data_IF_831648864960
#
_entry.id   IF_831648864960
#
_cell.length_a   1.000
_cell.length_b   1.000
_cell.length_c   1.000
_cell.angle_alpha   90.00
_cell.angle_beta   90.00
_cell.angle_gamma   90.00
#
_symmetry.space_group_name_H-M   'P 1'
#
loop_
_entity.id
_entity.type
_entity.pdbx_description
1 polymer ?
#
# COMPACT_ATOMS: atom_id res chain seq x y z
N UNK A 1 -15.10 3.99 -14.26
CA UNK A 1 -16.29 4.31 -13.66
C UNK A 1 -17.03 3.66 -13.16
N UNK A 2 -16.80 2.10 -13.26
CA UNK A 2 -17.36 0.90 -12.45
C UNK A 2 -17.03 0.38 -11.13
N UNK A 3 -15.91 1.24 -10.45
CA UNK A 3 -14.87 0.93 -9.17
C UNK A 3 -15.59 1.13 -8.27
N UNK A 4 -16.47 2.30 -7.71
CA UNK A 4 -17.02 2.02 -6.46
C UNK A 4 -18.03 1.16 -6.53
N UNK A 5 -19.27 0.50 -8.07
CA UNK A 5 -20.11 -0.51 -7.75
C UNK A 5 -19.25 -1.35 -7.43
N UNK A 6 -18.34 -2.22 -8.05
CA UNK A 6 -17.99 -3.08 -7.87
C UNK A 6 -16.86 -3.58 -6.70
N UNK A 7 -16.18 -2.48 -6.09
CA UNK A 7 -16.14 -2.25 -4.44
C UNK A 7 -16.98 -2.83 -3.48
N UNK A 8 -17.79 -1.64 -3.73
CA UNK A 8 -18.67 -1.67 -2.59
C UNK A 8 -19.74 -3.32 -2.83
N UNK A 9 -20.11 -3.86 -4.03
CA UNK A 9 -20.52 -5.13 -4.42
C UNK A 9 -19.74 -6.32 -3.41
N UNK A 10 -18.58 -6.36 -3.13
CA UNK A 10 -17.43 -6.67 -3.13
C UNK A 10 -17.66 -6.91 -1.82
N UNK A 11 -17.55 -5.71 -0.83
CA UNK A 11 -17.32 -5.39 0.09
C UNK A 11 -18.72 -5.92 1.29
N UNK A 12 -19.90 -5.37 0.31
CA UNK A 12 -20.99 -6.42 1.01
C UNK A 12 -21.16 -7.57 1.38
N UNK A 13 -20.57 -8.59 0.06
CA UNK A 13 -20.30 -9.74 0.10
C UNK A 13 -19.44 -10.52 1.44
N UNK A 14 -18.10 -9.84 1.22
CA UNK A 14 -17.26 -9.91 2.19
C UNK A 14 -17.74 -9.86 3.57
N UNK A 15 -18.64 -8.52 4.06
CA UNK A 15 -19.46 -8.73 5.10
C UNK A 15 -20.73 -9.36 5.31
N UNK A 16 -21.16 -10.54 4.28
CA UNK A 16 -22.44 -11.65 4.64
C UNK A 16 -23.48 -10.61 4.48
N UNK A 17 -23.48 -9.75 3.61
CA UNK A 17 -24.71 -8.84 2.98
C UNK A 17 -24.97 -9.31 1.63
N UNK A 18 -26.66 -9.96 1.23
CA UNK A 18 -26.94 -9.74 0.57
C UNK A 18 -27.45 -8.38 -0.45
N UNK A 19 -27.97 -8.09 -1.17
CA UNK A 19 -28.20 -6.73 -1.97
C UNK A 19 -29.32 -6.41 -1.22
N UNK A 20 -30.12 -7.79 -1.15
CA UNK A 20 -31.55 -7.46 -0.32
C UNK A 20 -31.41 -6.70 1.44
N UNK A 21 -30.91 -7.70 1.84
CA UNK A 21 -30.01 -7.68 3.14
C UNK A 21 -29.07 -6.16 3.18
N UNK A 22 -28.56 -5.79 2.52
CA UNK A 22 -28.29 -4.35 2.51
C UNK A 22 -29.25 -2.93 2.80
N UNK A 23 -29.98 -3.00 1.34
CA UNK A 23 -31.08 -2.47 1.07
C UNK A 23 -31.79 -2.07 2.39
N UNK A 24 -32.52 -2.91 3.15
CA UNK A 24 -33.29 -2.80 4.49
C UNK A 24 -32.46 -2.14 5.15
N UNK A 25 -31.04 -2.38 5.65
CA UNK A 25 -29.94 -2.19 6.70
C UNK A 25 -29.81 -0.84 6.73
N UNK A 26 -29.55 -0.77 5.02
CA UNK A 26 -29.49 1.12 4.78
C UNK A 26 -30.66 1.64 4.86
N UNK A 27 -31.72 1.78 5.05
CA UNK A 27 -33.65 1.64 4.50
C UNK A 27 -33.40 2.78 2.99
N UNK A 28 -32.63 1.90 1.99
CA UNK A 28 -32.63 2.61 0.45
C UNK A 28 -33.87 1.30 -0.24
N UNK A 29 -34.32 1.64 -1.37
CA UNK A 29 -35.07 0.90 -2.30
C UNK A 29 -33.98 0.06 -3.07
N UNK A 30 -34.31 -1.14 -3.11
CA UNK A 30 -33.68 -2.67 -3.79
C UNK A 30 -33.49 -2.35 -5.31
N UNK A 31 -34.15 -1.62 -5.67
CA UNK A 31 -34.62 -1.41 -7.54
C UNK A 31 -33.73 -0.45 -7.50
N UNK A 32 -33.09 0.86 -6.54
CA UNK A 32 -32.41 1.47 -6.89
C UNK A 32 -30.94 1.07 -6.34
N UNK A 33 -31.01 0.90 -5.21
CA UNK A 33 -29.66 0.00 -4.54
C UNK A 33 -28.72 -1.49 -6.19
N UNK A 34 -29.56 -1.47 -6.53
CA UNK A 34 -29.25 -3.06 -7.47
C UNK A 34 -28.78 -1.89 -8.31
N UNK A 35 -29.82 -0.79 -9.43
CA UNK A 35 -29.21 -0.25 -10.50
C UNK A 35 -27.55 0.47 -9.85
N UNK A 36 -27.55 1.18 -8.79
CA UNK A 36 -26.27 1.46 -8.81
C UNK A 36 -25.18 0.42 -8.19
N UNK A 37 -25.17 -0.71 -7.81
CA UNK A 37 -24.35 -1.19 -7.58
C UNK A 37 -23.89 -2.53 -8.93
N UNK A 38 -24.97 -2.09 -10.16
CA UNK A 38 -24.98 -2.65 -11.24
C UNK A 38 -24.44 -1.80 -11.86
N UNK A 39 -23.31 -0.47 -11.36
CA UNK A 39 -22.98 0.26 -12.94
C UNK A 39 -24.25 1.35 -13.44
N UNK A 40 -25.19 1.06 -13.46
CA UNK A 40 -26.74 1.49 -14.43
C UNK A 40 -26.89 2.93 -13.92
N UNK A 41 -26.52 2.93 -12.82
CA UNK A 41 -26.65 4.47 -12.34
C UNK A 41 -25.72 4.87 -10.87
N UNK A 42 -25.47 5.75 -11.37
CA UNK A 42 -24.66 6.64 -10.33
C UNK A 42 -24.78 6.63 -8.89
N UNK A 43 -23.99 6.47 -7.76
CA UNK A 43 -24.43 6.63 -6.02
C UNK A 43 -25.01 8.01 -5.62
N UNK A 44 -25.70 8.28 -5.23
CA UNK A 44 -25.64 9.87 -4.13
C UNK A 44 -24.47 9.79 -2.68
N UNK A 45 -24.10 10.56 -2.67
CA UNK A 45 -22.89 11.14 -1.96
C UNK A 45 -24.10 10.04 -0.73
N UNK A 46 -24.50 10.37 0.00
CA UNK A 46 -25.71 9.66 1.07
C UNK A 46 -25.72 8.50 1.14
N UNK A 47 -26.37 7.49 -0.24
CA UNK A 47 -25.93 6.10 -0.42
C UNK A 47 -24.40 5.55 -0.39
N UNK A 48 -23.59 6.47 -1.26
CA UNK A 48 -22.01 5.89 -0.97
C UNK A 48 -21.55 5.99 0.70
N UNK A 49 -21.86 7.18 0.95
CA UNK A 49 -21.14 7.01 2.89
C UNK A 49 -22.43 6.28 3.70
N UNK A 50 -23.64 5.64 3.37
CA UNK A 50 -24.37 4.71 3.83
C UNK A 50 -23.94 3.30 3.71
N UNK A 51 -23.51 3.10 2.53
CA UNK A 51 -22.88 2.04 2.10
C UNK A 51 -21.57 1.73 2.57
N UNK A 52 -20.48 2.94 2.89
CA UNK A 52 -19.52 2.53 3.78
C UNK A 52 -19.48 2.32 5.13
N UNK A 53 -20.32 2.83 5.99
CA UNK A 53 -20.71 2.75 6.71
C UNK A 53 -21.50 1.49 7.47
N UNK A 54 -22.22 0.65 6.82
CA UNK A 54 -22.21 -0.32 6.73
C UNK A 54 -21.32 -1.33 6.81
N UNK A 55 -20.36 -1.70 5.46
CA UNK A 55 -19.04 -2.36 5.57
C UNK A 55 -17.92 -2.08 6.58
N UNK A 56 -18.20 -0.63 7.15
CA UNK A 56 -17.09 -0.30 8.17
C UNK A 56 -15.90 0.52 7.62
N UNK A 57 -16.16 1.02 6.19
CA UNK A 57 -14.71 1.19 5.15
C UNK A 57 -14.36 2.64 5.87
N UNK A 58 -14.69 3.38 6.48
CA UNK A 58 -14.21 4.05 7.76
C UNK A 58 -14.12 5.81 6.60
N UNK A 59 -14.86 5.75 5.79
CA UNK A 59 -15.14 6.78 4.92
C UNK A 59 -14.03 6.29 3.16
N UNK A 60 -13.33 5.35 2.93
CA UNK A 60 -12.68 4.89 2.31
C UNK A 60 -13.61 4.82 1.14
N UNK A 61 -14.35 3.97 1.29
CA UNK A 61 -15.49 3.39 -0.13
C UNK A 61 -15.91 4.48 -0.46
N UNK A 62 -17.04 5.79 0.47
CA UNK A 62 -17.33 6.49 -0.34
C UNK A 62 -16.34 7.79 -0.76
N UNK A 63 -14.90 7.74 -0.61
CA UNK A 63 -14.06 8.83 -1.12
C UNK A 63 -13.47 8.06 -2.50
N UNK A 64 -13.81 7.01 -2.57
CA UNK A 64 -13.30 6.46 -4.53
C UNK A 64 -14.56 7.03 -5.48
N UNK A 65 -16.01 7.83 -4.76
CA UNK A 65 -16.86 8.13 -5.45
C UNK A 65 -16.38 9.71 -5.73
N UNK A 66 -15.39 9.43 -6.97
CA UNK A 66 -15.08 11.42 -7.53
C UNK A 66 -16.11 12.29 -7.50
N UNK A 67 -15.77 13.11 -7.52
CA UNK A 67 -16.79 14.25 -8.04
C UNK A 67 -17.47 14.40 -8.91
N UNK A 68 -18.60 15.27 -9.43
CA UNK A 68 -19.05 14.75 -10.90
C UNK A 68 -18.42 15.36 -12.09
N UNK A 69 -17.14 16.71 -11.13
CA UNK A 69 -16.41 17.38 -11.90
C UNK A 69 -15.04 16.85 -12.34
N UNK A 70 -14.57 16.17 -11.22
CA UNK A 70 -13.36 15.17 -11.36
C UNK A 70 -14.06 13.91 -12.29
N UNK A 71 -14.68 13.10 -12.45
CA UNK A 71 -15.49 12.19 -12.84
C UNK A 71 -15.32 12.58 -14.65
N UNK A 72 -15.66 14.12 -15.11
CA UNK A 72 -16.20 14.44 -16.07
C UNK A 72 -14.37 14.81 -16.67
N UNK A 73 -13.39 15.44 -15.92
CA UNK A 73 -12.53 15.28 -15.83
C UNK A 73 -11.40 13.94 -16.39
N UNK A 74 -11.24 12.86 -15.87
CA UNK A 74 -10.55 11.71 -15.60
C UNK A 74 -11.21 11.28 -16.69
N UNK A 75 -12.61 11.18 -17.19
CA UNK A 75 -13.14 10.94 -18.65
C UNK A 75 -12.88 11.51 -20.03
N UNK A 76 -12.50 12.48 -19.89
CA UNK A 76 -12.17 13.55 -20.75
C UNK A 76 -10.64 13.46 -21.61
N UNK A 77 -9.86 13.34 -20.04
CA UNK A 77 -8.67 12.80 -20.35
C UNK A 77 -8.08 11.47 -20.85
N UNK A 78 -9.09 10.54 -20.47
CA UNK A 78 -8.76 8.85 -20.77
C UNK A 78 -9.09 9.15 -22.57
N UNK A 79 -10.43 10.27 -22.51
CA UNK A 79 -10.62 9.88 -24.11
C UNK A 79 -9.58 10.34 -24.95
N UNK A 80 -9.05 11.84 -24.28
CA UNK A 80 -8.01 13.46 -25.00
C UNK A 80 -6.69 13.15 -24.08
N UNK A 81 -5.86 12.54 -24.59
CA UNK A 81 -4.52 12.71 -23.18
C UNK A 81 -3.58 13.74 -23.55
N UNK A 82 -4.07 13.90 -24.14
CA UNK A 82 -3.24 15.01 -25.10
C UNK A 82 -3.46 16.55 -24.37
N UNK A 83 -4.59 16.92 -23.33
CA UNK A 83 -4.81 17.60 -22.66
C UNK A 83 -4.70 17.31 -21.30
N UNK A 84 -3.93 16.36 -20.43
CA UNK A 84 -3.90 16.61 -19.10
C UNK A 84 -3.74 17.25 -18.71
N UNK A 85 -4.61 17.72 -18.09
CA UNK A 85 -4.51 19.33 -16.53
C UNK A 85 -4.10 18.55 -15.27
N UNK A 86 -3.87 19.29 -14.34
CA UNK A 86 -3.18 19.80 -12.95
C UNK A 86 -4.19 18.92 -12.41
N UNK A 87 -6.01 18.99 -12.44
CA UNK A 87 -6.86 18.25 -11.51
C UNK A 87 -6.89 16.64 -11.72
N UNK A 88 -6.81 16.61 -13.11
CA UNK A 88 -6.56 15.05 -13.19
C UNK A 88 -5.85 14.23 -12.44
N UNK A 89 -4.63 14.64 -12.82
CA UNK A 89 -3.43 13.63 -11.92
C UNK A 89 -3.94 14.02 -10.23
N UNK A 90 -3.91 15.24 -9.73
CA UNK A 90 -4.73 15.53 -8.45
C UNK A 90 -5.93 14.46 -8.01
N UNK A 91 -6.73 14.22 -9.07
CA UNK A 91 -7.68 13.34 -8.48
C UNK A 91 -7.55 11.92 -8.78
N UNK A 92 -6.14 11.52 -9.67
CA UNK A 92 -5.89 10.28 -9.59
C UNK A 92 -5.38 9.77 -8.31
N UNK A 93 -4.56 10.94 -7.55
CA UNK A 93 -3.73 10.78 -6.56
C UNK A 93 -4.87 10.43 -5.58
N UNK A 94 -5.48 10.99 -5.25
CA UNK A 94 -7.03 11.12 -4.60
C UNK A 94 -7.78 9.82 -4.52
N UNK A 95 -7.86 9.24 -5.25
CA UNK A 95 -8.39 7.55 -5.87
C UNK A 95 -7.35 6.90 -5.18
N UNK A 96 -5.70 6.81 -5.47
CA UNK A 96 -5.07 5.99 -4.62
C UNK A 96 -4.83 6.45 -3.33
N UNK A 97 -5.15 7.32 -2.90
CA UNK A 97 -5.05 7.48 -1.50
C UNK A 97 -6.66 6.90 -0.93
N UNK A 98 -7.40 6.87 -1.45
CA UNK A 98 -8.83 6.09 -0.90
C UNK A 98 -8.48 4.85 -0.69
N UNK A 99 -8.03 4.38 -2.37
CA UNK A 99 -7.37 2.82 -2.06
C UNK A 99 -6.51 2.53 -1.00
N UNK A 100 -5.91 3.60 -0.64
CA UNK A 100 -4.81 2.89 0.58
C UNK A 100 -5.49 2.76 1.66
N UNK A 101 -6.37 3.40 1.90
CA UNK A 101 -7.35 3.79 3.31
C UNK A 101 -8.60 2.37 3.35
N UNK A 102 -8.52 1.57 2.40
CA UNK A 102 -9.28 0.31 2.00
C UNK A 102 -9.09 -0.52 1.93
N UNK A 103 -7.74 -0.67 1.95
CA UNK A 103 -7.08 -2.10 2.40
C UNK A 103 -6.49 -1.97 3.79
N UNK A 104 -6.67 -1.11 4.66
CA UNK A 104 -7.01 -1.32 6.16
C UNK A 104 -8.17 -1.89 6.38
N UNK A 105 -9.10 -1.68 5.94
CA UNK A 105 -10.77 -1.73 6.36
C UNK A 105 -11.10 -3.14 5.34
N UNK A 106 -10.66 -3.23 4.01
CA UNK A 106 -11.37 -4.24 3.36
C UNK A 106 -10.34 -5.54 2.90
N UNK A 107 -10.88 -6.70 2.76
CA UNK A 107 -10.11 -7.93 1.82
C UNK A 107 -9.47 -7.52 1.28
N UNK A 108 -7.87 -7.65 0.67
CA UNK A 108 -7.05 -7.31 -0.62
C UNK A 108 -7.69 -8.02 -1.85
N UNK A 109 -8.73 -9.26 -2.23
CA UNK A 109 -9.61 -9.73 -2.92
C UNK A 109 -10.21 -8.62 -3.45
N UNK A 110 -10.94 -8.10 -2.36
CA UNK A 110 -12.12 -6.99 -2.68
C UNK A 110 -11.36 -5.66 -4.05
N UNK A 111 -10.50 -5.09 -2.81
CA UNK A 111 -9.77 -3.77 -3.76
C UNK A 111 -9.00 -4.01 -5.42
N UNK A 112 -8.43 -5.10 -5.17
CA UNK A 112 -7.62 -5.83 -6.05
C UNK A 112 -8.03 -5.33 -7.58
N UNK A 113 -9.27 -5.60 -7.79
CA UNK A 113 -9.47 -5.25 -9.57
C UNK A 113 -9.51 -3.99 -9.84
N UNK A 114 -10.05 -3.25 -8.91
CA UNK A 114 -10.13 -1.88 -9.13
C UNK A 114 -8.91 -1.18 -9.10
N UNK A 115 -7.57 -1.67 -8.34
CA UNK A 115 -6.90 -0.86 -8.42
C UNK A 115 -5.94 -1.72 -9.72
N UNK A 116 -5.72 -2.61 -10.42
CA UNK A 116 -5.34 -3.20 -11.29
C UNK A 116 -5.66 -2.64 -12.80
N UNK A 117 -7.38 -1.89 -12.14
CA UNK A 117 -8.01 -1.20 -13.74
C UNK A 117 -7.42 0.43 -13.75
N UNK A 118 -7.05 1.20 -12.58
CA UNK A 118 -6.54 2.19 -12.79
C UNK A 118 -5.27 1.99 -13.27
N UNK A 119 -4.26 1.11 -12.87
CA UNK A 119 -3.53 0.63 -13.43
C UNK A 119 -2.97 0.91 -14.79
N UNK A 120 -3.75 0.18 -15.38
CA UNK A 120 -4.02 0.23 -17.00
C UNK A 120 -4.83 1.60 -17.06
N UNK A 121 -5.60 2.00 -16.90
CA UNK A 121 -5.68 3.55 -17.29
C UNK A 121 -4.86 4.72 -17.12
N UNK A 122 -4.08 4.50 -15.93
CA UNK A 122 -3.15 5.67 -15.74
C UNK A 122 -1.50 5.53 -16.50
N UNK A 123 -1.64 3.70 -17.16
CA UNK A 123 -0.21 3.68 -17.90
C UNK A 123 -0.78 4.21 -19.46
N UNK A 124 -2.25 4.12 -19.74
CA UNK A 124 -2.79 4.55 -21.26
C UNK A 124 -2.83 5.59 -21.33
N UNK A 125 -2.75 6.62 -19.89
CA UNK A 125 -2.65 8.16 -19.84
C UNK A 125 -1.17 8.53 -20.54
N UNK A 126 -0.67 7.63 -19.73
CA UNK A 126 0.97 8.36 -19.96
C UNK A 126 1.42 7.93 -21.34
N UNK A 127 0.99 7.13 -22.29
CA UNK A 127 1.45 6.80 -23.59
C UNK A 127 1.20 8.16 -24.28
N UNK A 128 0.53 8.95 -24.46
CA UNK A 128 -0.04 10.12 -24.90
C UNK A 128 0.30 11.20 -24.13
N UNK A 129 0.79 11.45 -22.88
CA UNK A 129 1.06 12.64 -21.94
C UNK A 129 2.44 12.97 -22.58
N UNK A 130 2.63 14.12 -22.10
CA UNK A 130 3.61 14.86 -22.79
C UNK A 130 4.45 16.10 -21.74
N UNK A 131 5.43 16.47 -21.76
CA UNK A 131 6.01 17.72 -20.94
C UNK A 131 5.92 17.11 -19.33
N UNK A 132 6.35 18.66 -18.27
CA UNK A 132 6.18 18.21 -16.72
C UNK A 132 5.07 17.69 -16.40
N UNK A 133 3.66 17.95 -17.25
CA UNK A 133 2.49 16.94 -16.45
C UNK A 133 2.53 15.49 -16.91
N UNK A 134 3.37 14.88 -17.95
CA UNK A 134 4.00 13.66 -17.79
C UNK A 134 4.37 13.33 -16.74
N UNK A 135 5.56 13.90 -15.80
CA UNK A 135 6.69 13.13 -14.62
C UNK A 135 5.61 12.84 -13.20
N UNK A 136 4.79 14.09 -13.51
CA UNK A 136 3.94 13.83 -12.51
C UNK A 136 2.67 13.03 -12.28
N UNK A 137 2.58 12.36 -13.71
CA UNK A 137 1.33 11.43 -14.00
C UNK A 137 2.62 10.12 -14.36
N UNK A 138 3.46 10.59 -14.02
CA UNK A 138 4.58 9.36 -13.82
C UNK A 138 5.11 8.83 -12.98
N UNK A 139 5.11 10.06 -11.60
CA UNK A 139 4.78 9.41 -10.06
C UNK A 139 3.24 8.90 -9.63
N UNK A 140 2.27 9.32 -10.21
CA UNK A 140 1.25 8.75 -9.47
C UNK A 140 1.21 7.20 -10.38
N UNK A 141 1.49 6.92 -11.68
CA UNK A 141 1.59 5.84 -12.03
C UNK A 141 2.41 4.16 -11.19
N UNK A 142 3.59 5.00 -11.04
CA UNK A 142 4.85 4.56 -9.93
C UNK A 142 3.80 3.74 -9.19
N UNK A 143 3.25 4.72 -8.26
CA UNK A 143 2.93 4.54 -6.77
C UNK A 143 1.70 3.38 -6.99
N UNK A 144 0.47 4.03 -8.25
CA UNK A 144 -0.64 2.42 -8.37
C UNK A 144 0.00 1.45 -8.66
N UNK A 145 0.97 1.62 -9.35
CA UNK A 145 1.83 -0.11 -9.82
C UNK A 145 2.72 -0.66 -8.65
N UNK A 146 3.19 0.10 -7.91
CA UNK A 146 3.33 -0.41 -6.45
C UNK A 146 2.15 -0.67 -5.51
N UNK A 147 1.14 0.08 -5.22
CA UNK A 147 -0.14 -0.57 -4.50
C UNK A 147 -0.60 -1.69 -5.37
N UNK A 148 -0.53 -1.83 -6.65
CA UNK A 148 -1.55 -2.97 -7.37
C UNK A 148 -0.12 -4.10 -6.85
N UNK A 149 1.03 -4.12 -6.80
CA UNK A 149 1.79 -5.02 -6.42
C UNK A 149 2.58 -5.39 -5.06
N UNK A 150 1.72 -5.02 -4.24
CA UNK A 150 1.77 -5.18 -2.51
C UNK A 150 0.50 -5.62 -2.41
N UNK A 151 -0.23 -5.26 -2.75
CA UNK A 151 -2.55 -5.39 -2.96
C UNK A 151 -2.15 -7.55 -2.99
N UNK A 152 -1.14 -7.41 -4.69
CA UNK A 152 -0.90 -8.93 -4.85
C UNK A 152 -0.32 -9.74 -3.69
N UNK A 153 1.02 -9.12 -3.33
CA UNK A 153 1.60 -10.02 -2.15
C UNK A 153 0.86 -10.28 -1.54
N UNK A 154 0.52 -9.52 -0.82
CA UNK A 154 -0.93 -9.62 0.35
C UNK A 154 -1.88 -11.50 0.05
N UNK A 155 -2.07 -11.42 -1.39
CA UNK A 155 -2.94 -12.36 -1.63
C UNK A 155 -2.02 -13.71 -2.26
N UNK A 156 -0.90 -13.32 -2.29
CA UNK A 156 0.19 -14.23 -2.93
C UNK A 156 0.43 -14.93 -4.41
N UNK A 157 -0.37 -13.46 -4.78
CA UNK A 157 -0.32 -13.46 -6.40
C UNK A 157 1.61 -13.10 -6.73
N UNK A 158 2.42 -13.76 -6.45
CA UNK A 158 3.86 -13.34 -6.57
C UNK A 158 4.13 -12.57 -7.51
N UNK A 159 4.16 -13.67 -8.55
CA UNK A 159 4.29 -13.43 -10.08
C UNK A 159 3.91 -11.76 -10.47
N UNK A 160 2.92 -11.64 -10.26
CA UNK A 160 1.85 -10.44 -10.62
C UNK A 160 2.44 -9.62 -9.99
N UNK A 161 2.64 -9.80 -8.58
CA UNK A 161 3.02 -8.56 -7.79
C UNK A 161 4.32 -8.19 -7.73
N UNK A 162 4.84 -8.86 -8.43
CA UNK A 162 6.64 -8.75 -9.48
C UNK A 162 6.95 -7.92 -10.50
N UNK A 163 5.91 -8.34 -11.39
CA UNK A 163 5.36 -7.63 -12.34
C UNK A 163 5.22 -6.20 -11.92
N UNK A 164 4.13 -6.03 -11.53
CA UNK A 164 3.69 -4.57 -10.89
C UNK A 164 4.98 -4.16 -10.70
N UNK A 165 5.49 -4.21 -9.70
CA UNK A 165 6.83 -4.15 -8.66
C UNK A 165 7.98 -3.55 -9.72
N UNK A 166 8.25 -4.61 -10.75
CA UNK A 166 9.08 -3.85 -11.81
C UNK A 166 8.89 -3.05 -12.56
N UNK A 167 7.53 -2.87 -13.49
CA UNK A 167 7.01 -1.76 -13.78
C UNK A 167 7.33 -0.06 -13.25
N UNK A 168 6.80 -0.46 -11.42
CA UNK A 168 7.11 0.97 -10.85
C UNK A 168 8.24 1.25 -10.50
N UNK A 169 9.07 0.19 -10.23
CA UNK A 169 10.49 1.14 -10.44
C UNK A 169 10.81 1.72 -11.99
N UNK A 170 10.81 1.13 -13.06
CA UNK A 170 11.18 1.44 -14.58
C UNK A 170 10.08 2.67 -14.62
N UNK A 171 9.49 3.36 -14.01
CA UNK A 171 8.45 4.26 -14.00
C UNK A 171 9.23 5.41 -12.80
N UNK A 172 9.82 5.12 -11.77
CA UNK A 172 10.10 5.72 -11.12
C UNK A 172 11.71 6.01 -11.30
N UNK A 173 12.54 5.82 -12.44
CA UNK A 173 13.91 5.53 -12.63
C UNK A 173 13.47 6.67 -14.01
N UNK A 174 12.22 6.53 -14.50
CA UNK A 174 12.09 7.29 -15.66
C UNK A 174 11.86 8.60 -15.29
N UNK A 175 12.18 9.09 -14.12
CA UNK A 175 11.75 10.23 -13.72
C UNK A 175 12.96 10.95 -12.17
N UNK A 176 13.64 9.68 -12.57
CA UNK A 176 14.50 10.10 -11.44
C UNK A 176 14.30 10.21 -10.17
N UNK A 177 13.09 9.81 -9.39
CA UNK A 177 12.52 9.71 -8.18
C UNK A 177 13.21 8.45 -7.13
N UNK A 178 13.81 8.81 -6.69
CA UNK A 178 14.27 7.89 -5.64
C UNK A 178 13.44 7.35 -4.42
N UNK A 179 13.01 7.94 -4.32
CA UNK A 179 12.11 7.76 -3.08
C UNK A 179 10.72 6.58 -3.51
N UNK A 180 10.32 6.65 -5.20
CA UNK A 180 9.24 6.03 -5.18
C UNK A 180 10.38 4.26 -5.92
N UNK A 181 11.46 4.69 -6.07
CA UNK A 181 12.13 3.72 -6.51
C UNK A 181 12.77 2.27 -5.58
N UNK A 182 13.36 2.97 -4.10
CA UNK A 182 13.12 2.77 -2.99
C UNK A 182 12.21 1.75 -2.19
N UNK A 183 10.47 2.52 -2.73
CA UNK A 183 9.52 1.74 -2.20
C UNK A 183 9.23 0.75 -3.16
N UNK A 184 9.87 0.96 -4.56
CA UNK A 184 8.99 -0.43 -5.22
C UNK A 184 10.09 -1.46 -4.60
N UNK A 185 11.55 -1.75 -4.90
CA UNK A 185 12.49 -2.21 -4.24
C UNK A 185 12.06 -2.64 -2.63
N UNK A 186 11.74 -1.74 -2.01
CA UNK A 186 11.12 -2.14 -0.66
C UNK A 186 10.50 -3.28 -1.03
N UNK A 187 9.28 -3.07 -1.41
CA UNK A 187 8.60 -4.32 -1.38
C UNK A 187 8.78 -5.73 -2.52
N UNK A 188 9.65 -5.60 -2.96
CA UNK A 188 10.85 -6.67 -3.57
C UNK A 188 11.57 -7.64 -2.23
N UNK A 189 11.78 -6.98 -1.23
CA UNK A 189 12.27 -7.13 -0.08
C UNK A 189 11.21 -7.78 0.57
N UNK A 190 9.68 -7.20 0.92
CA UNK A 190 8.71 -7.76 1.41
C UNK A 190 8.31 -9.06 0.40
N UNK A 191 8.19 -9.38 -0.68
CA UNK A 191 8.09 -10.90 -1.43
C UNK A 191 8.94 -11.51 -1.36
N UNK A 192 10.18 -11.49 -1.72
CA UNK A 192 11.52 -12.38 -0.85
C UNK A 192 10.95 -12.73 0.66
N UNK A 193 11.05 -12.10 1.22
CA UNK A 193 10.43 -12.05 2.77
C UNK A 193 9.12 -13.38 3.45
N UNK A 194 8.02 -12.91 2.67
CA UNK A 194 6.98 -14.00 2.67
C UNK A 194 7.03 -15.34 1.77
N UNK A 195 8.11 -15.39 0.86
CA UNK A 195 8.89 -16.68 0.35
C UNK A 195 9.46 -17.35 0.93
N UNK A 196 10.30 -16.71 2.21
CA UNK A 196 11.24 -17.06 3.03
C UNK A 196 12.83 -16.83 2.42
N UNK A 197 12.65 -16.22 1.43
CA UNK A 197 14.15 -16.35 0.44
C UNK A 197 15.19 -15.23 1.37
N UNK A 198 15.84 -15.97 2.37
CA UNK A 198 16.43 -14.88 3.13
C UNK A 198 17.35 -14.23 2.15
N UNK A 199 18.06 -14.89 1.19
CA UNK A 199 19.34 -13.79 0.60
C UNK A 199 18.98 -12.46 -0.30
N UNK A 200 17.28 -13.29 -1.04
CA UNK A 200 16.34 -12.05 -1.16
C UNK A 200 15.98 -10.81 -0.76
N UNK A 201 15.70 -11.21 0.97
CA UNK A 201 15.10 -10.30 1.88
C UNK A 201 16.79 -9.30 2.03
N UNK A 202 17.87 -10.06 2.15
CA UNK A 202 19.33 -9.12 2.45
C UNK A 202 19.19 -7.96 1.15
N UNK A 203 19.20 -8.55 0.21
CA UNK A 203 19.64 -8.25 -1.46
C UNK A 203 18.46 -7.02 -1.82
N UNK A 204 17.44 -7.13 -1.91
CA UNK A 204 16.51 -6.01 -2.12
C UNK A 204 16.35 -5.09 -0.81
N UNK A 205 16.25 -5.13 0.12
CA UNK A 205 16.21 -4.26 1.28
C UNK A 205 17.33 -3.57 1.26
N UNK A 206 18.76 -4.05 0.97
CA UNK A 206 20.08 -3.14 0.74
C UNK A 206 20.10 -2.67 -0.31
N UNK A 207 19.58 -2.70 -1.51
CA UNK A 207 19.14 -2.30 -2.66
C UNK A 207 18.25 -1.29 -2.31
N UNK A 208 16.89 -1.22 -2.06
CA UNK A 208 16.64 -0.24 -1.05
C UNK A 208 17.12 0.90 -0.50
N UNK A 209 17.93 0.73 0.36
CA UNK A 209 18.65 1.47 1.72
C UNK A 209 19.56 2.20 0.32
N UNK A 210 20.36 1.54 -0.44
CA UNK A 210 21.21 2.19 -1.29
C UNK A 210 20.95 2.66 -2.46
N UNK A 211 19.28 3.61 -2.70
CA UNK A 211 18.96 3.93 -3.49
C UNK A 211 19.29 5.49 -3.47
N UNK A 212 20.08 6.42 -4.21
CA UNK A 212 20.04 7.49 -4.32
C UNK A 212 18.56 8.32 -4.10
N UNK A 213 18.53 9.09 -3.26
CA UNK A 213 17.35 9.69 -3.56
C UNK A 213 16.33 9.36 -2.49
N UNK A 214 16.43 8.20 -1.58
CA UNK A 214 15.66 7.43 -0.83
C UNK A 214 15.33 8.42 0.70
N UNK A 215 14.71 8.52 1.07
CA UNK A 215 14.39 9.10 1.89
C UNK A 215 14.86 7.93 3.17
N UNK A 216 15.76 9.06 4.46
CA UNK A 216 16.28 8.46 5.80
C UNK A 216 15.40 7.54 6.29
N UNK A 217 13.51 7.95 6.49
CA UNK A 217 12.92 6.69 7.09
C UNK A 217 13.05 5.43 6.36
N UNK A 218 12.86 5.53 4.96
CA UNK A 218 12.98 3.86 4.13
C UNK A 218 14.68 3.79 4.54
N UNK A 219 15.57 4.29 4.45
CA UNK A 219 17.04 3.82 4.34
C UNK A 219 16.85 3.08 5.38
N UNK A 220 16.57 3.92 6.94
CA UNK A 220 15.92 3.20 8.03
C UNK A 220 15.64 2.01 8.07
N UNK A 221 14.21 1.75 7.78
CA UNK A 221 13.99 0.11 7.56
C UNK A 221 14.68 -0.53 7.10
N UNK A 222 15.15 -0.18 5.78
CA UNK A 222 15.48 -1.12 4.60
C UNK A 222 16.55 -1.74 5.22
N UNK A 223 17.31 -1.05 5.96
CA UNK A 223 18.75 -1.45 6.53
C UNK A 223 18.32 -2.48 7.55
N UNK A 224 17.15 -2.38 8.67
CA UNK A 224 17.01 -3.30 9.47
C UNK A 224 16.79 -4.68 9.05
N UNK A 225 15.83 -4.81 7.92
CA UNK A 225 15.77 -5.39 7.09
C UNK A 225 16.14 -6.13 6.40
N UNK A 226 16.59 -5.30 6.24
CA UNK A 226 18.63 -6.55 5.17
C UNK A 226 19.12 -7.48 6.74
N UNK A 227 19.59 -6.47 7.44
CA UNK A 227 20.07 -7.04 8.80
C UNK A 227 19.53 -8.49 9.06
N UNK A 228 17.93 -8.06 9.03
CA UNK A 228 16.99 -9.40 9.05
C UNK A 228 17.31 -10.63 8.39
N UNK A 229 17.76 -10.41 7.13
CA UNK A 229 17.64 -10.90 6.10
C UNK A 229 19.42 -11.85 6.39
N UNK A 230 20.25 -10.97 6.45
CA UNK A 230 21.30 -11.21 6.89
C UNK A 230 21.93 -12.02 8.30
N UNK A 231 21.25 -11.89 9.42
CA UNK A 231 21.23 -12.34 10.42
C UNK A 231 20.66 -14.19 10.21
N UNK A 232 18.98 -14.14 9.52
CA UNK A 232 19.00 -15.53 9.12
C UNK A 232 19.68 -16.22 7.95
N UNK A 233 20.50 -15.63 7.26
CA UNK A 233 21.84 -16.63 6.68
C UNK A 233 23.23 -16.66 7.59
N UNK A 234 22.92 -16.38 9.07
CA UNK A 234 24.20 -16.75 9.90
C UNK A 234 25.39 -15.74 9.68
N UNK A 235 24.54 -14.36 8.77
CA UNK A 235 26.55 -13.01 8.44
C UNK A 235 25.97 -12.52 9.48
N UNK A 236 26.00 -12.52 10.61
CA UNK A 236 26.14 -12.28 12.16
C UNK A 236 26.85 -10.65 12.08
N UNK A 237 28.07 -10.53 11.85
CA UNK A 237 28.85 -9.12 11.50
C UNK A 237 28.37 -8.54 10.94
N UNK A 238 27.83 -8.54 9.66
CA UNK A 238 27.04 -7.98 8.17
C UNK A 238 25.72 -6.98 8.92
N UNK A 239 25.45 -8.25 9.36
CA UNK A 239 23.92 -7.51 10.15
C UNK A 239 23.97 -6.65 10.82
N UNK A 240 24.87 -6.98 12.31
CA UNK A 240 25.31 -6.09 13.09
C UNK A 240 25.82 -4.70 12.34
N UNK A 241 26.48 -4.48 11.57
CA UNK A 241 27.12 -3.06 10.65
C UNK A 241 25.62 -2.44 10.03
N UNK A 242 25.15 -3.50 9.29
CA UNK A 242 23.58 -2.77 8.53
C UNK A 242 22.66 -2.13 9.86
N UNK A 243 22.42 -2.80 11.60
CA UNK A 243 21.69 -2.15 12.58
C UNK A 243 22.52 -1.20 12.69
N UNK A 244 23.64 -0.69 12.68
CA UNK A 244 24.47 0.40 13.35
C UNK A 244 24.30 1.31 12.47
N UNK A 245 24.20 1.03 11.20
CA UNK A 245 24.26 2.50 9.96
C UNK A 245 22.47 2.48 9.94
N UNK A 246 21.62 1.73 10.79
CA UNK A 246 20.05 2.04 10.90
C UNK A 246 19.91 3.31 11.84
N UNK A 247 20.69 2.97 12.89
CA UNK A 247 20.84 3.58 14.11
C UNK A 247 20.71 5.14 13.98
N UNK A 248 21.87 5.55 13.16
CA UNK A 248 22.86 6.78 12.75
C UNK A 248 21.84 7.43 12.02
N UNK A 249 20.77 7.10 11.44
CA UNK A 249 19.57 7.68 10.28
C UNK A 249 18.79 8.13 11.65
N UNK A 250 18.67 7.80 12.92
CA UNK A 250 16.55 7.62 13.72
C UNK A 250 16.83 8.88 13.64
N UNK A 251 17.78 9.90 14.32
CA UNK A 251 17.02 11.38 14.35
C UNK A 251 16.48 11.94 13.52
N UNK A 252 17.22 11.45 12.26
CA UNK A 252 17.45 12.23 11.21
C UNK A 252 15.82 11.93 10.06
N UNK A 253 15.87 10.32 10.57
CA UNK A 253 14.21 10.33 10.25
C UNK A 253 13.21 10.64 11.11
N UNK A 254 13.66 10.19 12.25
CA UNK A 254 12.37 11.05 12.91
C UNK A 254 12.45 12.95 12.80
N UNK A 255 13.38 13.40 12.38
CA UNK A 255 12.86 15.06 12.33
C UNK A 255 12.26 15.37 10.86
N UNK A 256 12.29 14.55 10.13
CA UNK A 256 11.35 14.95 8.78
C UNK A 256 9.82 13.75 8.48
N UNK A 257 9.19 14.46 8.20
CA UNK A 257 8.16 13.41 7.93
C UNK A 257 8.41 12.46 6.91
N UNK A 258 7.49 11.63 6.83
CA UNK A 258 7.78 10.26 5.75
C UNK A 258 7.83 10.78 4.56
N UNK A 259 7.79 10.27 3.23
CA UNK A 259 7.28 10.85 1.93
C UNK A 259 6.20 10.06 2.08
N UNK A 260 5.54 10.56 1.05
CA UNK A 260 3.71 10.25 0.65
C UNK A 260 3.80 8.62 0.10
N UNK A 261 4.73 8.47 -0.51
CA UNK A 261 4.87 7.00 -0.81
C UNK A 261 5.21 6.11 0.52
N UNK A 262 5.29 6.15 1.52
CA UNK A 262 5.51 5.57 2.75
C UNK A 262 5.47 6.17 3.60
N UNK A 263 4.08 6.61 4.02
CA UNK A 263 3.83 7.86 4.69
C UNK A 263 3.26 7.06 6.39
N UNK A 264 3.63 5.91 6.18
CA UNK A 264 3.26 4.48 7.24
C UNK A 264 4.44 4.53 7.81
N UNK A 265 5.92 4.98 7.56
CA UNK A 265 7.39 5.39 8.12
C UNK A 265 7.59 5.70 9.42
N UNK A 266 6.65 5.62 9.90
CA UNK A 266 6.35 6.67 11.66
C UNK A 266 7.63 5.47 12.49
N UNK A 267 8.34 6.33 13.50
CA UNK A 267 9.00 5.67 14.79
C UNK A 267 8.65 4.74 15.40
N UNK A 268 7.27 4.77 15.40
CA UNK A 268 5.96 3.10 15.88
C UNK A 268 6.12 2.09 14.81
N UNK A 269 5.77 2.17 13.88
CA UNK A 269 6.14 1.36 12.59
C UNK A 269 7.21 0.54 12.69
N UNK A 270 8.20 1.88 12.39
CA UNK A 270 10.08 1.38 12.83
C UNK A 270 10.33 0.40 14.04
N UNK A 271 9.17 0.15 14.92
CA UNK A 271 9.82 -1.01 16.32
C UNK A 271 9.52 -2.10 15.48
N UNK A 272 8.38 -2.48 14.67
CA UNK A 272 8.19 -3.39 14.20
C UNK A 272 9.27 -4.45 13.01
N UNK A 273 9.97 -3.09 12.46
CA UNK A 273 10.90 -3.67 11.66
C UNK A 273 12.13 -3.79 12.83
N UNK A 274 12.81 -2.86 14.16
CA UNK A 274 13.60 -3.76 15.02
C UNK A 274 13.08 -5.07 15.40
N UNK A 275 12.09 -5.17 15.81
CA UNK A 275 11.28 -6.31 16.13
C UNK A 275 11.48 -7.43 15.19
N UNK A 276 11.32 -7.69 14.38
CA UNK A 276 11.89 -9.10 13.23
C UNK A 276 13.23 -8.74 13.26
N UNK A 277 14.10 -7.57 12.97
CA UNK A 277 15.70 -7.87 12.95
C UNK A 277 15.94 -8.49 14.11
N UNK A 278 15.82 -8.11 15.50
CA UNK A 278 15.78 -8.45 16.57
C UNK A 278 15.89 -10.18 17.17
N UNK A 279 14.34 -10.50 16.33
CA UNK A 279 14.42 -11.97 16.25
C UNK A 279 15.24 -13.03 15.61
N UNK A 280 15.50 -12.41 14.26
CA UNK A 280 16.73 -12.57 13.07
C UNK A 280 17.58 -12.88 14.18
N UNK A 281 18.11 -12.15 14.80
CA UNK A 281 19.38 -12.21 15.76
C UNK A 281 19.31 -13.14 16.83
N UNK A 282 18.92 -13.42 17.09
CA UNK A 282 17.97 -14.51 18.38
C UNK A 282 18.07 -13.58 19.58
N UNK A 283 17.91 -12.29 19.41
CA UNK A 283 17.56 -11.40 20.57
C UNK A 283 16.25 -11.62 20.83
N UNK A 284 15.77 -12.51 21.45
CA UNK A 284 14.18 -12.79 21.63
C UNK A 284 13.31 -11.79 23.01
N UNK A 285 14.17 -11.23 23.74
CA UNK A 285 13.71 -10.39 24.79
C UNK A 285 13.50 -9.39 24.33
N UNK A 286 14.41 -8.80 23.21
CA UNK A 286 14.23 -7.24 22.60
C UNK A 286 13.11 -7.24 21.38
N UNK A 287 12.88 -8.34 20.86
CA UNK A 287 12.14 -8.52 19.89
C UNK A 287 10.83 -8.96 20.27
N UNK A 288 10.44 -9.40 21.56
CA UNK A 288 9.01 -9.29 22.44
C UNK A 288 8.71 -7.79 22.72
N UNK A 289 9.67 -6.91 22.96
CA UNK A 289 9.63 -5.97 23.60
C UNK A 289 9.25 -4.72 22.13
N UNK A 290 9.90 -5.02 21.46
CA UNK A 290 10.15 -3.63 19.82
C UNK A 290 8.29 -4.20 19.32
N UNK A 291 7.95 -5.82 19.07
CA UNK A 291 6.92 -6.19 18.05
C UNK A 291 5.90 -5.62 19.48
N UNK A 292 5.90 -6.22 20.31
CA UNK A 292 4.50 -5.71 21.40
C UNK A 292 4.03 -4.04 21.58
N UNK A 293 5.76 -3.31 21.67
CA UNK A 293 5.41 -1.83 21.28
C UNK A 293 5.07 -1.43 20.27
N UNK A 294 5.03 -1.97 18.99
CA UNK A 294 4.99 -1.71 17.91
C UNK A 294 3.40 -1.44 17.57
N UNK A 295 3.32 -2.85 17.38
CA UNK A 295 1.42 -3.89 17.34
C UNK A 295 0.92 -2.84 18.22
N UNK A 296 0.88 -2.46 19.51
CA UNK A 296 0.26 -1.39 20.22
C UNK A 296 0.22 0.10 20.09
N UNK A 297 1.25 0.78 19.38
CA UNK A 297 1.35 1.94 19.14
C UNK A 297 0.73 2.27 17.50
N UNK A 298 0.27 0.92 16.78
CA UNK A 298 -0.65 1.72 15.57
C UNK A 298 -1.99 1.95 15.70
N UNK A 299 -2.57 2.79 15.05
CA UNK A 299 -3.45 3.85 14.62
C UNK A 299 -4.72 2.36 14.73
N UNK A 300 -5.76 2.66 15.54
CA UNK A 300 -7.34 1.67 15.88
C UNK A 300 -7.09 1.03 14.41
N UNK A 301 -7.24 1.80 13.30
CA UNK A 301 -7.73 0.98 12.18
C UNK A 301 -7.26 0.01 11.95
N UNK A 302 -5.56 0.12 11.97
CA UNK A 302 -4.54 -0.67 11.12
C UNK A 302 -4.40 -1.63 12.21
N UNK A 303 -4.48 -1.71 13.27
CA UNK A 303 -4.73 -3.02 14.37
C UNK A 303 -4.95 -3.92 13.84
N UNK A 304 -6.10 -4.05 12.93
CA UNK A 304 -6.99 -5.38 12.49
C UNK A 304 -6.43 -5.83 10.87
N UNK A 305 -5.41 -4.64 10.58
CA UNK A 305 -5.01 -4.91 9.24
C UNK A 305 -4.51 -6.49 8.83
N UNK A 306 -4.43 -7.16 7.69
CA UNK A 306 -3.66 -8.74 7.45
C UNK A 306 -2.35 -8.37 7.16
N UNK A 307 -2.52 -7.38 6.88
CA UNK A 307 -0.17 -7.39 6.82
C UNK A 307 0.25 -7.24 8.43
N UNK A 308 -0.19 -6.92 9.37
CA UNK A 308 -0.13 -7.15 11.31
C UNK A 308 0.11 -8.44 11.12
N UNK A 309 -0.33 -9.78 10.66
CA UNK A 309 -0.28 -11.43 11.28
C UNK A 309 1.43 -11.90 11.11
N UNK A 310 2.53 -11.03 10.08
CA UNK A 310 2.99 -11.51 10.30
C UNK A 310 3.94 -11.11 11.27
N UNK A 311 3.75 -9.79 11.67
CA UNK A 311 4.50 -9.22 13.09
C UNK A 311 3.66 -10.12 14.56
N UNK A 312 2.69 -10.28 14.54
CA UNK A 312 1.63 -11.58 15.78
C UNK A 312 2.72 -12.45 15.48
N UNK A 313 3.14 -13.11 14.33
CA UNK A 313 3.88 -14.24 14.24
C UNK A 313 4.95 -14.53 14.68
N UNK A 314 5.85 -13.18 14.44
CA UNK A 314 7.07 -12.96 14.79
C UNK A 314 7.18 -12.94 16.26
N UNK A 315 5.95 -12.19 17.34
CA UNK A 315 5.85 -12.21 18.55
C UNK A 315 5.71 -13.12 19.15
N UNK A 316 4.64 -14.32 18.59
CA UNK A 316 4.55 -15.75 19.05
C UNK A 316 5.98 -16.38 18.99
N UNK A 317 6.58 -16.24 18.15
CA UNK A 317 7.98 -17.12 17.68
C UNK A 317 8.73 -16.93 18.79
N UNK A 318 9.12 -15.16 19.28
CA UNK A 318 9.82 -14.81 20.21
C UNK A 318 9.48 -15.28 21.39
N UNK A 319 8.38 -15.40 22.36
CA UNK A 319 7.58 -15.45 22.86
C UNK A 319 7.95 -17.16 23.47
N UNK A 320 8.07 -18.02 22.06
CA UNK A 320 8.19 -19.41 22.35
C UNK A 320 9.58 -19.83 22.41
N UNK A 321 10.54 -18.41 22.24
CA UNK A 321 11.95 -19.05 22.08
C UNK A 321 12.40 -18.36 23.45
N UNK A 322 11.96 -17.59 24.15
CA UNK A 322 12.61 -16.98 25.51
C UNK A 322 12.46 -18.11 26.55
#
# INVERSE_FOLDING_TARGET
MSDFADLARRALRDNGYSMGAAARAINYDLSYLSRVLNGKQQPSPKLAEALDQLVGAGGALSAVVLSADDRSRVSRSVERPSRLDAGTVEALGGVLAAYRRLDDALRPEAVIPATLTHVKDVTRMLKDARGPRRDQLTAVASEFAQFAGWMLAQVRRDDEAVSMLTQALELADSIEDGTLAAQALNFRGYLARQQGRQQGVARWFAAAAGTPGAHPAQRLGDLLQSAAGLAALGERDQALRAVEQAERLSDVAAAVPPPETAYWLTPEFNRLNMGLCTLALGRYDEAVDHISVGLAGLPEEQRGAAWTQEHRDALRRALAAR
#
